data_IF_155806701349
#
_entry.id   IF_155806701349
#
_cell.length_a   1.000
_cell.length_b   1.000
_cell.length_c   1.000
_cell.angle_alpha   90.00
_cell.angle_beta   90.00
_cell.angle_gamma   90.00
#
_symmetry.space_group_name_H-M   'P 1'
#
loop_
_entity.id
_entity.type
_entity.pdbx_description
1 polymer ?
#
# COMPACT_ATOMS: atom_id res chain seq x y z
N UNK A 1 20.43 13.13 13.43
CA UNK A 1 21.46 12.39 12.70
C UNK A 1 22.55 12.00 12.70
N UNK A 2 23.25 13.14 13.23
CA UNK A 2 24.49 13.05 13.94
C UNK A 2 25.00 12.43 14.92
N UNK A 3 23.93 12.83 16.12
CA UNK A 3 23.80 12.34 17.54
C UNK A 3 23.81 10.47 17.35
N UNK A 4 23.07 10.47 16.04
CA UNK A 4 22.65 8.91 15.95
C UNK A 4 23.61 7.93 14.83
N UNK A 5 24.35 8.83 14.90
CA UNK A 5 25.99 7.96 13.94
C UNK A 5 26.32 8.11 15.10
N UNK A 6 27.02 9.38 15.76
CA UNK A 6 28.18 9.45 17.07
C UNK A 6 27.59 7.73 17.93
N UNK A 7 26.53 7.42 17.97
CA UNK A 7 26.08 6.60 18.65
C UNK A 7 26.62 5.38 18.70
N UNK A 8 26.46 5.14 17.01
CA UNK A 8 26.66 3.94 16.34
C UNK A 8 28.14 3.57 16.09
N UNK A 9 28.54 2.20 16.61
CA UNK A 9 30.05 1.86 16.75
C UNK A 9 30.31 1.70 15.04
N UNK A 10 31.71 2.68 14.69
CA UNK A 10 32.10 2.58 13.33
C UNK A 10 31.63 1.62 12.34
N UNK A 11 31.93 -0.13 12.78
CA UNK A 11 31.51 -1.18 12.67
C UNK A 11 30.19 -1.60 11.94
N UNK A 12 29.38 -0.61 12.82
CA UNK A 12 27.76 -0.74 11.86
C UNK A 12 27.77 0.39 10.84
N UNK A 13 28.75 0.74 10.43
CA UNK A 13 28.40 1.64 9.37
C UNK A 13 29.10 1.13 8.13
N UNK A 14 28.32 1.54 6.65
CA UNK A 14 28.63 0.63 5.54
C UNK A 14 30.00 1.89 5.37
N UNK A 15 30.89 1.47 5.78
CA UNK A 15 32.23 2.36 5.17
C UNK A 15 33.23 1.60 4.62
N UNK A 16 33.39 2.33 3.29
CA UNK A 16 34.60 1.67 2.65
C UNK A 16 36.34 1.48 3.25
N UNK A 17 36.74 0.47 2.70
CA UNK A 17 38.34 0.58 3.49
C UNK A 17 38.83 1.70 3.31
N UNK A 18 39.60 2.07 4.91
CA UNK A 18 40.15 3.39 4.84
C UNK A 18 39.11 4.18 4.85
N UNK A 19 37.94 4.57 5.21
CA UNK A 19 36.73 5.41 5.04
C UNK A 19 37.15 6.15 6.42
N UNK A 20 36.75 7.19 6.92
CA UNK A 20 36.57 7.45 8.29
C UNK A 20 35.14 7.55 8.49
N UNK A 21 34.62 7.74 9.49
CA UNK A 21 33.20 8.11 9.96
C UNK A 21 32.65 9.50 9.82
N UNK A 22 33.99 10.41 9.81
CA UNK A 22 33.57 11.82 9.56
C UNK A 22 33.53 12.05 7.84
N UNK A 23 34.04 11.65 7.05
CA UNK A 23 34.38 11.25 5.61
C UNK A 23 32.62 11.03 5.30
N UNK A 24 32.70 9.82 5.42
CA UNK A 24 31.23 8.95 5.22
C UNK A 24 30.11 10.02 5.61
N UNK A 25 30.34 10.79 6.95
CA UNK A 25 28.87 11.40 6.96
C UNK A 25 28.77 12.46 6.05
N UNK A 26 30.24 12.86 6.01
CA UNK A 26 30.20 14.54 4.73
C UNK A 26 30.26 13.68 3.67
N UNK A 27 30.19 12.39 3.02
CA UNK A 27 29.62 11.85 1.87
C UNK A 27 28.30 11.92 1.06
N UNK A 28 27.50 11.56 2.72
CA UNK A 28 25.90 11.42 3.03
C UNK A 28 25.69 12.09 2.88
N UNK A 29 25.60 13.53 4.05
CA UNK A 29 25.01 14.66 4.48
C UNK A 29 24.01 15.20 3.47
N UNK A 30 25.04 15.49 1.87
CA UNK A 30 23.84 16.24 1.03
C UNK A 30 23.55 15.45 0.17
N UNK A 31 23.09 13.81 -0.10
CA UNK A 31 22.29 13.27 -0.24
C UNK A 31 20.77 13.14 0.57
N UNK A 32 20.92 13.54 1.89
CA UNK A 32 19.96 13.45 3.10
C UNK A 32 19.37 14.77 2.97
N UNK A 33 20.12 15.67 3.01
CA UNK A 33 19.56 16.74 3.78
C UNK A 33 19.36 17.82 2.67
N UNK A 34 20.22 17.76 1.35
CA UNK A 34 20.29 19.00 0.13
C UNK A 34 19.08 18.38 -1.23
N UNK A 35 18.04 19.63 -0.73
CA UNK A 35 17.13 18.93 -2.05
C UNK A 35 18.03 19.59 -3.19
N UNK A 36 18.73 19.98 -3.52
CA UNK A 36 19.33 20.45 -4.67
C UNK A 36 20.05 19.16 -5.20
N UNK A 37 20.70 18.11 -4.53
CA UNK A 37 21.35 17.01 -4.76
C UNK A 37 20.14 16.10 -4.99
N UNK A 38 19.17 15.79 -4.15
CA UNK A 38 18.21 14.61 -4.18
C UNK A 38 17.04 15.34 -3.48
N UNK A 39 15.93 14.80 -4.29
CA UNK A 39 14.34 16.07 -4.13
C UNK A 39 13.87 14.89 -2.20
N UNK A 40 13.48 15.52 -1.95
CA UNK A 40 13.20 15.22 -0.27
C UNK A 40 11.94 14.82 0.11
N UNK A 41 11.03 15.01 -1.08
CA UNK A 41 9.36 15.23 -0.85
C UNK A 41 8.92 14.43 -2.11
N UNK A 42 7.17 13.91 -1.64
CA UNK A 42 6.66 13.71 -3.61
C UNK A 42 6.05 14.71 -3.29
N UNK A 43 5.65 15.46 -4.93
CA UNK A 43 5.66 16.62 -5.60
C UNK A 43 4.16 16.01 -6.23
N UNK A 44 2.97 16.19 -5.97
CA UNK A 44 1.68 15.80 -6.78
C UNK A 44 1.27 16.73 -7.62
N UNK A 45 1.62 17.93 -7.67
CA UNK A 45 1.02 18.97 -8.14
C UNK A 45 2.09 20.47 -8.85
N UNK A 46 1.67 20.73 -9.95
CA UNK A 46 2.63 21.87 -10.35
C UNK A 46 2.92 21.96 -11.84
N UNK A 47 3.70 23.37 -12.33
CA UNK A 47 4.08 23.06 -14.37
C UNK A 47 5.36 22.44 -13.84
N UNK A 48 5.47 21.23 -13.23
CA UNK A 48 6.76 20.42 -13.54
C UNK A 48 6.74 19.00 -13.81
N UNK A 49 7.82 17.97 -14.22
CA UNK A 49 7.59 16.99 -14.68
C UNK A 49 7.58 16.43 -12.71
N UNK A 50 6.79 15.67 -12.80
CA UNK A 50 6.01 15.26 -11.04
C UNK A 50 7.09 14.34 -10.68
N UNK A 51 7.57 13.56 -11.53
CA UNK A 51 8.60 12.22 -11.69
C UNK A 51 10.17 12.56 -10.89
N UNK A 52 10.46 13.55 -11.78
CA UNK A 52 11.90 14.50 -11.61
C UNK A 52 11.51 15.40 -10.41
N UNK A 53 10.81 15.54 -10.42
CA UNK A 53 10.82 17.15 -8.88
C UNK A 53 10.54 16.04 -7.74
N UNK A 54 10.05 14.68 -7.36
CA UNK A 54 9.82 13.47 -6.81
C UNK A 54 11.06 13.20 -6.03
N UNK A 55 11.01 12.90 -5.06
CA UNK A 55 11.56 11.77 -4.06
C UNK A 55 10.95 10.55 -3.99
N UNK A 56 11.19 9.64 -5.17
CA UNK A 56 10.55 8.13 -5.07
C UNK A 56 11.38 6.79 -5.72
N UNK A 57 10.77 5.92 -5.54
CA UNK A 57 11.87 4.62 -6.31
C UNK A 57 11.22 3.75 -7.12
N UNK A 58 10.17 4.41 -7.82
CA UNK A 58 8.81 3.36 -8.64
C UNK A 58 9.54 3.71 -9.76
N UNK A 59 10.31 4.70 -10.30
CA UNK A 59 10.46 4.77 -11.65
C UNK A 59 12.22 4.91 -11.68
N UNK A 60 12.47 4.48 -12.81
CA UNK A 60 13.88 4.44 -13.00
C UNK A 60 14.67 5.36 -13.38
N UNK A 61 16.13 5.59 -13.82
CA UNK A 61 16.78 7.06 -14.17
C UNK A 61 16.34 7.36 -15.57
N UNK A 62 16.01 8.73 -15.82
CA UNK A 62 15.56 9.33 -17.27
C UNK A 62 14.21 8.86 -17.35
N UNK A 63 13.15 8.51 -16.10
CA UNK A 63 12.00 8.46 -16.62
C UNK A 63 11.15 9.49 -16.45
N UNK A 64 10.23 9.76 -17.32
CA UNK A 64 9.55 11.15 -17.27
C UNK A 64 7.91 11.14 -17.03
N UNK A 65 7.30 12.16 -16.66
CA UNK A 65 5.71 11.95 -16.15
C UNK A 65 5.15 11.47 -18.18
N UNK A 66 5.26 12.06 -18.47
CA UNK A 66 4.31 11.99 -20.00
C UNK A 66 5.23 10.74 -20.80
N UNK A 67 6.15 9.69 -20.61
CA UNK A 67 6.52 8.55 -20.75
C UNK A 67 5.44 7.90 -20.16
N UNK A 68 5.22 8.14 -18.71
CA UNK A 68 4.98 7.39 -17.99
C UNK A 68 3.32 6.75 -18.29
N UNK A 69 2.66 8.35 -18.07
CA UNK A 69 1.55 8.86 -18.60
C UNK A 69 0.78 8.10 -20.08
N UNK A 70 1.90 7.85 -21.04
CA UNK A 70 1.58 7.21 -22.22
C UNK A 70 1.50 5.91 -22.24
N UNK A 71 3.07 5.33 -21.68
CA UNK A 71 2.71 3.80 -21.14
C UNK A 71 1.67 3.38 -20.79
N UNK A 72 1.00 3.80 -19.28
CA UNK A 72 -0.21 3.62 -18.75
C UNK A 72 -1.32 3.40 -19.88
N UNK A 73 -1.71 4.45 -20.41
CA UNK A 73 -2.78 5.22 -21.55
C UNK A 73 -2.67 3.54 -22.58
N UNK A 74 -1.74 3.74 -22.67
CA UNK A 74 -1.65 1.93 -23.90
C UNK A 74 -2.07 0.73 -23.07
N UNK A 75 -1.80 1.06 -22.10
CA UNK A 75 -2.17 -0.76 -21.42
C UNK A 75 -3.97 -0.53 -20.87
N UNK A 76 -4.03 0.75 -20.38
CA UNK A 76 -6.03 0.86 -20.86
C UNK A 76 -6.52 0.79 -21.77
N UNK A 77 -6.27 1.37 -22.71
CA UNK A 77 -6.75 1.47 -24.21
C UNK A 77 -7.85 0.12 -24.56
N UNK A 78 -9.03 0.66 -24.62
CA UNK A 78 -10.08 -0.85 -25.52
C UNK A 78 -10.63 -1.78 -23.77
N UNK A 79 -9.63 -1.39 -22.78
CA UNK A 79 -10.56 -2.25 -21.45
C UNK A 79 -11.50 -1.32 -20.81
N UNK A 80 -11.75 -2.36 -19.71
CA UNK A 80 -13.61 -2.33 -19.12
C UNK A 80 -12.73 -1.11 -18.13
N UNK A 81 -14.23 0.02 -18.75
CA UNK A 81 -13.81 1.27 -17.68
C UNK A 81 -14.41 1.45 -16.60
N UNK A 82 -15.77 0.67 -16.32
CA UNK A 82 -16.31 0.77 -15.00
C UNK A 82 -15.77 0.05 -13.63
N UNK A 83 -14.81 -0.70 -14.30
CA UNK A 83 -14.20 -1.69 -13.02
C UNK A 83 -12.73 -2.10 -13.79
N UNK A 84 -11.19 -0.28 -14.12
CA UNK A 84 -10.37 -0.20 -14.29
C UNK A 84 -9.33 -1.16 -13.55
N UNK A 85 -8.35 -2.04 -13.98
CA UNK A 85 -7.37 -2.52 -13.20
C UNK A 85 -5.97 -1.03 -13.11
N UNK A 86 -6.12 -0.99 -11.76
CA UNK A 86 -4.92 -0.60 -11.68
C UNK A 86 -3.74 -0.75 -11.49
N UNK A 87 -3.19 -0.70 -12.91
CA UNK A 87 -1.96 -0.87 -13.78
C UNK A 87 -0.86 -0.14 -13.20
N UNK A 88 0.07 -0.69 -12.82
CA UNK A 88 1.50 -0.61 -12.29
C UNK A 88 1.70 0.15 -10.59
N UNK A 89 0.41 -0.60 -10.01
CA UNK A 89 0.36 -0.86 -8.90
C UNK A 89 1.02 -1.23 -7.55
N UNK A 90 1.81 -2.53 -8.47
CA UNK A 90 2.68 -3.28 -7.91
C UNK A 90 4.09 -3.35 -8.61
N UNK A 91 4.66 -2.73 -9.12
CA UNK A 91 5.76 -2.69 -10.00
C UNK A 91 6.48 -1.54 -10.03
N UNK A 92 7.94 -1.30 -10.56
CA UNK A 92 8.36 -0.36 -10.98
C UNK A 92 8.84 -0.24 -12.20
N UNK A 93 8.57 1.06 -12.70
CA UNK A 93 8.95 1.18 -14.31
C UNK A 93 10.19 1.57 -14.87
N UNK A 94 10.73 1.10 -15.69
CA UNK A 94 12.57 1.18 -16.16
C UNK A 94 12.74 1.42 -17.37
N UNK A 95 13.76 2.64 -17.21
CA UNK A 95 14.31 2.21 -19.31
C UNK A 95 15.23 0.85 -19.43
N UNK A 96 15.07 0.10 -20.11
CA UNK A 96 15.92 -0.45 -20.46
C UNK A 96 16.33 -0.34 -21.69
N UNK A 97 17.53 -0.49 -22.49
CA UNK A 97 18.07 0.06 -24.00
C UNK A 97 17.08 0.92 -24.41
N UNK A 98 16.03 1.87 -23.69
CA UNK A 98 15.48 3.29 -24.68
C UNK A 98 14.07 2.69 -24.61
N UNK A 99 13.87 1.59 -23.75
CA UNK A 99 12.35 1.01 -23.93
C UNK A 99 11.90 1.59 -22.65
N UNK A 100 10.72 1.65 -22.64
CA UNK A 100 10.11 0.83 -20.51
C UNK A 100 9.65 -0.17 -20.40
N UNK A 101 9.96 -0.98 -19.25
CA UNK A 101 9.67 -2.05 -18.76
C UNK A 101 9.60 -1.88 -17.35
N UNK A 102 8.36 -2.70 -17.65
CA UNK A 102 7.81 -3.18 -15.93
C UNK A 102 8.67 -4.21 -15.06
N UNK A 103 9.05 -3.30 -13.92
CA UNK A 103 9.51 -4.67 -13.28
C UNK A 103 8.27 -5.07 -11.87
N UNK A 104 8.02 -6.32 -11.99
CA UNK A 104 6.95 -6.22 -11.07
C UNK A 104 7.36 -7.01 -9.79
N UNK A 105 6.83 -6.74 -8.82
CA UNK A 105 7.01 -7.40 -7.28
C UNK A 105 6.59 -8.38 -7.38
N UNK A 106 6.64 -9.66 -7.65
CA UNK A 106 6.14 -10.89 -7.35
C UNK A 106 7.44 -11.67 -7.14
N UNK A 107 6.99 -13.31 -6.94
CA UNK A 107 7.84 -14.49 -7.16
C UNK A 107 8.80 -14.42 -8.38
N UNK A 108 10.49 -14.35 -8.29
CA UNK A 108 10.70 -14.14 -9.80
C UNK A 108 10.99 -12.80 -10.41
N UNK A 109 10.60 -12.25 -9.10
CA UNK A 109 10.84 -10.65 -10.09
C UNK A 109 11.15 -9.81 -8.76
N UNK A 110 11.21 -8.25 -8.70
CA UNK A 110 11.60 -7.50 -8.10
C UNK A 110 11.25 -8.19 -6.70
N UNK A 111 11.78 -7.72 -5.48
CA UNK A 111 11.96 -8.61 -4.14
C UNK A 111 11.75 -10.02 -4.03
N UNK A 112 11.38 -10.83 -4.60
CA UNK A 112 11.25 -12.01 -4.90
C UNK A 112 11.23 -12.63 -3.33
N UNK A 113 12.74 -12.89 -3.11
CA UNK A 113 13.17 -13.75 -1.84
C UNK A 113 12.26 -12.76 -0.86
N UNK A 114 11.96 -11.78 -0.18
CA UNK A 114 10.79 -11.61 0.71
C UNK A 114 9.46 -11.61 0.24
N UNK A 115 9.23 -11.49 -1.10
CA UNK A 115 7.64 -12.43 -1.48
C UNK A 115 7.28 -13.54 -1.14
N UNK A 116 8.62 -14.30 -1.78
CA UNK A 116 8.45 -16.17 -1.01
C UNK A 116 8.52 -16.24 0.19
N UNK A 117 8.93 -15.51 1.01
CA UNK A 117 8.53 -15.62 2.36
C UNK A 117 7.15 -15.42 3.08
N UNK A 118 6.39 -14.22 2.43
CA UNK A 118 5.33 -13.72 2.55
C UNK A 118 4.42 -15.45 2.34
N UNK A 119 4.71 -15.93 0.68
CA UNK A 119 4.33 -16.37 0.39
C UNK A 119 4.13 -18.16 1.04
N UNK A 120 5.28 -18.19 1.87
CA UNK A 120 5.54 -19.50 2.44
C UNK A 120 4.81 -19.59 3.85
N UNK A 121 4.79 -17.97 4.63
CA UNK A 121 3.94 -18.10 5.55
C UNK A 121 2.25 -18.38 5.35
N UNK A 122 1.76 -17.16 4.46
CA UNK A 122 0.26 -17.60 3.85
C UNK A 122 -0.09 -18.92 3.41
N UNK A 123 0.84 -19.49 2.82
CA UNK A 123 0.54 -21.31 2.79
C UNK A 123 0.38 -22.05 4.42
N UNK A 124 1.34 -21.66 5.34
CA UNK A 124 0.97 -22.17 6.63
C UNK A 124 -0.31 -21.24 7.19
N UNK A 125 -0.54 -20.14 6.73
CA UNK A 125 -1.86 -19.72 7.22
C UNK A 125 -2.96 -20.42 6.63
N UNK A 126 -3.13 -20.90 5.36
CA UNK A 126 -3.97 -21.77 4.84
C UNK A 126 -5.03 -22.96 5.79
N UNK A 127 -3.58 -23.54 6.56
CA UNK A 127 -4.13 -24.66 7.15
C UNK A 127 -4.97 -23.92 8.49
N UNK A 128 -4.91 -22.61 8.95
CA UNK A 128 -5.71 -22.58 9.99
C UNK A 128 -6.48 -21.19 9.81
N UNK A 129 -7.04 -21.65 7.97
CA UNK A 129 -8.70 -20.76 8.09
C UNK A 129 -9.58 -21.27 8.77
N UNK A 130 -10.45 -20.08 8.72
CA UNK A 130 -11.54 -20.26 9.84
C UNK A 130 -12.64 -20.91 9.31
N UNK A 131 -12.79 -20.55 7.95
CA UNK A 131 -13.50 -21.29 7.18
C UNK A 131 -12.98 -21.18 5.47
N UNK A 132 -13.96 -21.73 4.84
CA UNK A 132 -14.13 -21.83 3.43
C UNK A 132 -13.56 -20.49 2.36
N UNK A 133 -14.27 -19.52 2.68
CA UNK A 133 -14.18 -18.06 2.58
C UNK A 133 -12.41 -17.44 2.50
N UNK A 134 -12.24 -17.59 3.96
CA UNK A 134 -10.84 -17.20 4.23
C UNK A 134 -9.64 -17.52 3.52
N UNK A 135 -10.11 -19.34 3.60
CA UNK A 135 -8.88 -20.25 2.62
C UNK A 135 -8.91 -19.60 1.45
N UNK A 136 -10.31 -19.28 0.64
CA UNK A 136 -10.25 -19.23 -0.86
C UNK A 136 -9.46 -17.22 -1.17
N UNK A 137 -9.69 -16.42 -0.03
CA UNK A 137 -9.22 -15.17 0.04
C UNK A 137 -7.73 -15.53 0.46
N UNK A 138 -6.90 -16.19 1.27
CA UNK A 138 -5.80 -16.67 1.34
C UNK A 138 -5.05 -17.17 0.16
N UNK A 139 -5.49 -18.32 -0.52
CA UNK A 139 -5.22 -18.50 -1.43
C UNK A 139 -5.28 -17.79 -2.98
N UNK A 140 -6.28 -16.53 -3.01
CA UNK A 140 -5.97 -15.85 -3.74
C UNK A 140 -4.83 -14.64 -3.63
N UNK A 141 -4.31 -14.30 -2.54
CA UNK A 141 -3.43 -13.64 -2.41
C UNK A 141 -1.98 -13.95 -2.97
N UNK A 142 -2.33 -15.34 -2.57
CA UNK A 142 -0.94 -16.71 -2.44
C UNK A 142 -0.49 -16.52 -4.03
N UNK A 143 -1.63 -16.52 -5.18
CA UNK A 143 -1.95 -16.24 -6.42
C UNK A 143 -1.14 -15.28 -6.54
N UNK A 144 -1.56 -13.88 -6.05
CA UNK A 144 -1.22 -12.74 -6.78
C UNK A 144 -0.10 -12.42 -6.23
N UNK A 145 0.81 -12.76 -5.34
CA UNK A 145 2.12 -12.63 -4.95
C UNK A 145 2.82 -13.63 -6.14
N UNK A 146 2.65 -14.56 -6.78
CA UNK A 146 3.21 -15.98 -7.59
C UNK A 146 3.38 -14.95 -8.86
N UNK A 147 2.13 -14.69 -9.14
CA UNK A 147 1.87 -13.61 -10.50
C UNK A 147 2.31 -12.43 -10.65
N UNK A 148 1.80 -11.82 -9.82
CA UNK A 148 1.76 -10.40 -10.23
C UNK A 148 0.83 -9.70 -10.98
N UNK A 149 -0.61 -10.75 -11.12
CA UNK A 149 -1.33 -10.39 -11.85
C UNK A 149 -2.80 -9.51 -10.91
N UNK A 150 -2.73 -7.79 -11.16
CA UNK A 150 -3.59 -7.15 -10.91
C UNK A 150 -4.71 -7.71 -10.82
N UNK A 151 -5.54 -8.27 -11.45
CA UNK A 151 -7.20 -8.97 -11.92
C UNK A 151 -6.94 -9.56 -10.74
N UNK A 152 -6.24 -10.92 -10.03
CA UNK A 152 -6.19 -11.63 -9.48
C UNK A 152 -6.15 -10.99 -7.73
N UNK A 153 -5.75 -9.59 -7.97
CA UNK A 153 -5.68 -8.97 -6.37
C UNK A 153 -6.84 -8.47 -6.19
N UNK A 154 -7.56 -7.92 -7.46
CA UNK A 154 -8.94 -7.41 -7.80
C UNK A 154 -9.93 -8.38 -7.00
N UNK A 155 -9.91 -9.82 -7.68
CA UNK A 155 -10.41 -10.79 -6.52
C UNK A 155 -10.71 -11.29 -5.72
N UNK A 156 -9.47 -10.82 -5.22
CA UNK A 156 -8.85 -11.51 -3.23
C UNK A 156 -9.53 -10.07 -2.72
N UNK A 157 -9.37 -8.85 -3.46
CA UNK A 157 -10.31 -7.77 -2.75
C UNK A 157 -11.90 -7.98 -2.44
N UNK A 158 -12.24 -8.50 -3.12
CA UNK A 158 -13.43 -8.71 -3.42
C UNK A 158 -14.46 -9.64 -2.95
N UNK A 159 -13.23 -11.23 -2.44
CA UNK A 159 -13.69 -12.07 -1.52
C UNK A 159 -13.65 -11.44 -0.46
N UNK A 160 -12.45 -10.62 0.04
CA UNK A 160 -12.06 -10.25 1.18
C UNK A 160 -13.27 -9.54 1.67
N UNK A 161 -13.69 -8.25 1.07
CA UNK A 161 -15.00 -7.54 1.27
C UNK A 161 -16.27 -8.34 1.73
N UNK A 162 -16.42 -9.01 0.81
CA UNK A 162 -17.63 -9.95 0.79
C UNK A 162 -17.40 -10.91 2.31
N UNK A 163 -16.33 -11.59 2.85
CA UNK A 163 -16.01 -11.71 4.10
C UNK A 163 -16.53 -11.46 5.42
N UNK A 164 -17.48 -11.36 5.74
CA UNK A 164 -18.00 -10.61 7.08
C UNK A 164 -18.51 -11.73 8.76
N UNK A 165 -17.96 -12.95 8.32
CA UNK A 165 -17.99 -14.57 9.18
C UNK A 165 -16.65 -14.64 9.38
N UNK A 166 -15.30 -14.03 9.32
CA UNK A 166 -13.82 -14.71 9.71
C UNK A 166 -13.93 -13.23 10.88
N UNK A 167 -13.48 -13.92 12.19
CA UNK A 167 -13.05 -13.28 13.45
C UNK A 167 -11.90 -12.64 13.43
N UNK A 168 -10.98 -13.14 12.39
CA UNK A 168 -9.44 -13.02 12.42
C UNK A 168 -9.83 -12.13 10.60
N UNK A 169 -9.32 -10.80 10.66
CA UNK A 169 -9.15 -9.96 9.14
C UNK A 169 -7.80 -10.10 9.16
N UNK A 170 -7.32 -9.16 8.06
CA UNK A 170 -6.04 -8.85 7.32
C UNK A 170 -6.16 -8.59 5.94
N UNK A 171 -5.34 -7.05 5.92
CA UNK A 171 -4.95 -6.58 4.43
C UNK A 171 -3.46 -7.00 4.23
N UNK A 172 -2.90 -7.30 3.32
CA UNK A 172 -1.81 -7.46 2.57
C UNK A 172 -1.33 -7.09 1.18
N UNK A 173 -0.29 -6.03 0.81
CA UNK A 173 -0.57 -5.94 -0.37
C UNK A 173 0.16 -4.70 -1.17
N UNK A 174 0.04 -4.44 -2.02
CA UNK A 174 0.65 -3.16 -2.47
C UNK A 174 -0.57 -2.29 -2.35
N UNK A 175 -0.89 -1.68 -1.64
CA UNK A 175 -1.73 -0.95 -1.80
C UNK A 175 -1.83 0.75 -1.32
N UNK A 176 -0.99 1.58 -0.96
CA UNK A 176 -1.15 2.93 -0.44
C UNK A 176 0.17 3.30 -1.79
N UNK A 177 -0.89 4.64 -2.44
CA UNK A 177 -0.29 5.13 -3.33
C UNK A 177 -0.01 6.65 -3.48
N UNK A 178 0.18 7.26 -2.21
CA UNK A 178 0.50 8.48 -2.01
C UNK A 178 2.00 8.77 -1.93
N UNK A 179 2.64 8.03 -2.03
CA UNK A 179 4.53 8.42 -2.05
C UNK A 179 5.02 7.90 -3.52
N UNK A 180 3.95 7.88 -4.55
CA UNK A 180 4.55 7.94 -5.78
C UNK A 180 3.30 9.44 -6.39
N UNK A 181 4.05 10.20 -6.90
CA UNK A 181 4.10 11.35 -7.63
C UNK A 181 2.60 11.34 -8.46
N UNK A 182 2.63 10.11 -9.25
CA UNK A 182 1.23 10.04 -9.87
C UNK A 182 0.30 9.14 -9.60
N UNK A 183 0.20 8.75 -8.18
CA UNK A 183 -0.49 7.89 -7.18
C UNK A 183 -0.99 6.73 -8.38
N UNK A 184 -0.04 6.38 -9.01
CA UNK A 184 -0.63 5.30 -9.81
C UNK A 184 0.30 3.71 -8.74
N UNK A 185 1.48 3.71 -8.53
CA UNK A 185 2.17 3.02 -7.81
C UNK A 185 2.30 3.08 -6.28
N UNK A 186 2.38 1.46 -5.86
CA UNK A 186 2.02 1.49 -4.19
C UNK A 186 3.12 0.69 -3.57
N UNK A 187 2.93 1.63 -2.37
CA UNK A 187 4.15 0.63 -1.24
C UNK A 187 3.30 -0.29 -0.60
N UNK A 188 4.04 -1.44 0.11
CA UNK A 188 3.25 -2.34 0.77
C UNK A 188 2.87 -2.17 1.79
N UNK A 189 2.02 -2.11 2.53
CA UNK A 189 1.26 -2.69 3.61
C UNK A 189 0.51 -4.14 4.35
N UNK A 190 0.75 -4.54 5.02
CA UNK A 190 -0.26 -5.42 6.06
C UNK A 190 -0.69 -5.38 7.46
N UNK A 191 -2.00 -5.41 7.86
CA UNK A 191 -2.16 -5.48 8.60
C UNK A 191 -3.16 -6.12 9.11
N UNK A 192 -2.88 -6.84 10.66
CA UNK A 192 -3.56 -8.22 10.83
C UNK A 192 -4.38 -7.86 12.47
N UNK A 193 -5.77 -7.99 12.34
CA UNK A 193 -6.86 -7.85 12.96
C UNK A 193 -7.77 -8.85 13.57
N UNK A 194 -8.37 -8.53 14.89
CA UNK A 194 -9.64 -9.55 15.07
C UNK A 194 -10.37 -8.83 15.82
N UNK A 195 -11.19 -9.46 15.65
CA UNK A 195 -12.80 -8.87 16.14
C UNK A 195 -13.28 -8.94 17.47
N UNK A 196 -13.25 -7.91 18.31
CA UNK A 196 -13.65 -7.42 19.69
C UNK A 196 -15.18 -7.89 19.30
N UNK A 197 -16.01 -9.01 19.97
CA UNK A 197 -16.90 -9.56 19.99
C UNK A 197 -17.51 -8.39 20.83
N UNK A 198 -17.10 -7.99 22.15
CA UNK A 198 -17.90 -7.54 23.23
C UNK A 198 -17.82 -6.09 22.99
N UNK A 199 -16.93 -5.19 22.57
CA UNK A 199 -16.77 -4.45 21.71
C UNK A 199 -18.08 -4.00 20.48
N UNK A 200 -17.92 -4.68 19.55
CA UNK A 200 -18.88 -4.97 18.31
C UNK A 200 -20.56 -4.95 18.91
N UNK A 201 -21.19 -6.07 19.89
CA UNK A 201 -21.98 -5.68 20.28
C UNK A 201 -22.79 -4.65 21.06
N UNK A 202 -21.55 -3.87 21.33
CA UNK A 202 -21.97 -2.33 21.82
C UNK A 202 -22.52 -1.84 20.39
N UNK A 203 -21.50 -1.23 19.20
CA UNK A 203 -21.71 -0.26 18.18
C UNK A 203 -22.82 -0.98 17.43
N UNK A 204 -23.29 -2.39 17.49
CA UNK A 204 -24.44 -2.93 16.72
C UNK A 204 -25.65 -2.32 17.26
N UNK A 205 -26.05 -1.62 18.20
CA UNK A 205 -26.85 -0.83 18.59
C UNK A 205 -26.94 0.92 17.41
N UNK A 206 -25.82 1.19 16.83
CA UNK A 206 -25.59 2.01 16.73
C UNK A 206 -25.66 2.14 15.12
N UNK A 207 -25.30 0.60 14.32
CA UNK A 207 -25.67 0.21 13.36
C UNK A 207 -27.01 0.12 13.01
N UNK A 208 -28.23 -1.04 13.80
CA UNK A 208 -29.20 -1.17 14.16
C UNK A 208 -30.19 0.41 13.63
N UNK A 209 -29.71 1.60 14.26
CA UNK A 209 -30.18 2.85 14.57
C UNK A 209 -29.53 3.66 13.41
N UNK A 210 -28.88 3.35 12.33
CA UNK A 210 -28.61 3.92 11.30
C UNK A 210 -29.35 4.74 10.59
N UNK A 211 -30.25 4.19 10.34
CA UNK A 211 -32.01 5.45 9.49
C UNK A 211 -31.88 6.38 10.64
N UNK A 212 -32.25 6.27 11.74
CA UNK A 212 -32.12 7.55 12.21
C UNK A 212 -31.31 8.50 12.58
N UNK A 213 -29.77 8.11 12.46
CA UNK A 213 -29.26 8.84 12.55
C UNK A 213 -29.08 10.09 11.21
N UNK A 214 -29.18 9.04 10.16
CA UNK A 214 -29.31 9.58 8.69
C UNK A 214 -30.48 10.77 8.69
N UNK A 215 -31.62 10.32 9.33
CA UNK A 215 -32.48 11.11 9.68
C UNK A 215 -32.58 12.71 10.52
N UNK A 216 -31.44 12.53 11.16
CA UNK A 216 -31.24 13.58 12.86
C UNK A 216 -29.81 14.11 11.82
N UNK A 217 -29.09 13.57 11.15
CA UNK A 217 -27.91 14.13 10.72
C UNK A 217 -28.53 15.82 10.43
N UNK A 218 -27.63 17.01 10.99
CA UNK A 218 -27.55 18.48 10.38
C UNK A 218 -27.84 18.71 8.61
N UNK A 219 -27.24 17.38 7.91
CA UNK A 219 -27.32 17.30 6.36
C UNK A 219 -28.10 18.06 5.90
N UNK A 220 -28.38 18.88 4.95
CA UNK A 220 -29.20 18.89 3.24
C UNK A 220 -30.26 17.53 3.53
N UNK A 221 -31.78 18.14 3.59
CA UNK A 221 -32.36 16.52 3.10
C UNK A 221 -31.75 16.43 1.45
N UNK A 222 -31.45 17.54 0.50
CA UNK A 222 -31.38 16.76 -0.54
C UNK A 222 -30.27 16.00 -0.72
N UNK A 223 -29.43 15.58 0.41
CA UNK A 223 -28.00 14.83 0.34
C UNK A 223 -28.62 13.71 1.04
N UNK A 224 -29.62 13.45 2.17
CA UNK A 224 -29.88 12.60 2.87
C UNK A 224 -30.36 11.58 2.19
N UNK A 225 -30.26 10.11 2.66
CA UNK A 225 -30.23 8.95 1.52
C UNK A 225 -31.94 8.27 2.60
N UNK A 226 -32.91 8.30 1.55
CA UNK A 226 -34.08 7.64 1.88
C UNK A 226 -33.98 6.85 2.69
N UNK A 227 -33.05 5.74 2.30
CA UNK A 227 -33.16 4.08 3.06
C UNK A 227 -31.41 3.66 3.48
N UNK A 228 -31.07 3.72 4.28
CA UNK A 228 -29.71 3.20 5.12
C UNK A 228 -29.89 2.35 4.82
N UNK A 229 -29.05 1.43 4.03
CA UNK A 229 -28.49 0.03 3.91
C UNK A 229 -27.43 -0.41 5.25
N UNK A 230 -28.14 -1.37 5.85
CA UNK A 230 -27.43 -1.37 7.07
C UNK A 230 -25.96 -1.63 6.89
N UNK A 231 -25.31 -0.42 7.95
CA UNK A 231 -23.58 -0.41 8.30
C UNK A 231 -23.48 -1.69 9.17
N UNK A 232 -22.52 -2.69 8.29
CA UNK A 232 -21.65 -3.55 9.78
C UNK A 232 -20.14 -2.68 10.39
N UNK A 233 -20.75 -2.57 11.30
CA UNK A 233 -19.73 -2.10 12.10
C UNK A 233 -18.81 -2.92 13.18
N UNK A 234 -17.83 -3.72 13.21
CA UNK A 234 -17.16 -4.25 13.41
C UNK A 234 -15.53 -3.53 14.55
N UNK A 235 -15.54 -3.49 15.57
CA UNK A 235 -14.83 -3.14 16.24
C UNK A 235 -13.72 -4.25 16.58
N UNK A 236 -12.31 -3.87 15.85
CA UNK A 236 -11.05 -4.52 16.23
C UNK A 236 -10.15 -4.44 16.80
N UNK A 237 -9.71 -4.98 17.16
CA UNK A 237 -8.25 -4.95 18.02
C UNK A 237 -6.70 -5.75 16.69
N UNK A 238 -6.14 -4.33 16.88
CA UNK A 238 -4.98 -4.61 16.59
C UNK A 238 -3.97 -5.93 16.75
N UNK A 239 -3.48 -6.67 16.10
CA UNK A 239 -2.37 -7.68 16.52
C UNK A 239 -0.91 -7.30 15.99
N UNK A 240 -1.13 -6.98 14.35
CA UNK A 240 0.44 -6.49 13.85
C UNK A 240 -0.49 -5.26 12.45
N UNK A 241 0.71 -4.14 12.79
CA UNK A 241 1.09 -3.62 11.54
C UNK A 241 2.49 -3.77 11.09
N UNK A 242 2.16 -3.91 9.59
CA UNK A 242 3.77 -4.04 8.85
C UNK A 242 3.65 -3.15 7.81
N UNK A 243 4.97 -2.71 7.46
CA UNK A 243 5.04 -1.77 5.92
C UNK A 243 4.29 -0.46 6.40
N UNK A 244 3.60 0.30 5.16
CA UNK A 244 3.02 1.42 4.93
C UNK A 244 1.86 1.85 6.12
N UNK A 245 1.50 0.86 7.23
CA UNK A 245 0.46 1.40 7.64
C UNK A 245 0.16 2.64 8.53
N UNK A 246 0.67 3.79 8.69
CA UNK A 246 0.44 4.88 9.20
C UNK A 246 -0.34 6.13 8.96
N UNK A 247 -0.62 6.16 7.46
CA UNK A 247 -1.85 6.14 6.84
C UNK A 247 -3.18 5.89 7.88
N UNK A 248 -3.05 4.83 7.55
CA UNK A 248 -4.38 4.02 8.68
C UNK A 248 -4.60 4.43 9.80
N UNK A 249 -3.86 4.61 11.19
CA UNK A 249 -3.64 4.89 11.97
C UNK A 249 -4.31 6.35 12.18
N UNK A 250 -3.93 7.39 11.21
CA UNK A 250 -4.56 8.67 11.16
C UNK A 250 -6.15 8.96 10.69
N UNK A 251 -6.27 7.61 9.61
CA UNK A 251 -7.86 7.96 9.45
C UNK A 251 -8.89 7.35 10.58
N UNK A 252 -8.33 6.30 11.36
CA UNK A 252 -9.51 5.46 12.07
C UNK A 252 -9.38 6.37 13.85
N UNK A 253 -8.08 7.48 14.19
CA UNK A 253 -8.45 8.03 15.15
C UNK A 253 -9.26 8.91 15.49
N UNK A 254 -10.60 9.11 16.03
CA UNK A 254 -11.15 10.18 16.14
C UNK A 254 -10.81 11.40 17.00
N UNK A 255 -10.13 12.45 16.36
CA UNK A 255 -9.47 13.99 17.09
C UNK A 255 -10.63 14.19 17.88
#
# INVERSE_FOLDING_TARGET
FQTCISQVGASALPLREGQTVEQFVAEISPVIFDPAVMAKRTVQSGDVDLIRASANNYYGEGVTQVEVEDFYARMKAGKDTISPISYGLNSRLVKENGKLVEKVWKVGGLYSSAIEKIVSELQKATAFAENDAQKSIIGKLIEYYQTGDLKIFDAYSILWVEDTASDVDFVNGFIETYGDPLGMKASWESTVNFINKEATKRTKVISDNAQWFEDHSPVDKRFKKEKVKGVSAKVITVSMLGGDCLSLIHISEPT
#
